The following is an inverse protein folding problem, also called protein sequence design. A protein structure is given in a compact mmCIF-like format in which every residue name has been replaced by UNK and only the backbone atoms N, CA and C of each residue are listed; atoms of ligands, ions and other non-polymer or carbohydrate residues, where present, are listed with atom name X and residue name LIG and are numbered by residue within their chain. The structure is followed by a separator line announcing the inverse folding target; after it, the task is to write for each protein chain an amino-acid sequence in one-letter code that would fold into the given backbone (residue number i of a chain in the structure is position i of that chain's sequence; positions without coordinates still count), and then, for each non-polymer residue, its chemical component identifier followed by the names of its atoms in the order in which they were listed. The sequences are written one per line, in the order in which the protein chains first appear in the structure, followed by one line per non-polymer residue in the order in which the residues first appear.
data_IF_359732677594
#
_entry.id   IF_359732677594
#
_cell.length_a   1.000
_cell.length_b   1.000
_cell.length_c   1.000
_cell.angle_alpha   90.00
_cell.angle_beta   90.00
_cell.angle_gamma   90.00
#
_symmetry.space_group_name_H-M   'P 1'
#
loop_
_entity.id
_entity.type
_entity.pdbx_description
1 polymer ?
#
# COMPACT_ATOMS: atom_id res chain seq x y z
N UNK A 1 -13.85 0.32 -27.08
CA UNK A 1 -13.49 -0.90 -26.11
C UNK A 1 -12.39 0.34 -25.73
N UNK A 2 -12.06 0.89 -24.32
CA UNK A 2 -10.61 0.94 -23.84
C UNK A 2 -9.70 0.10 -23.77
N UNK A 3 -8.62 -0.30 -23.97
CA UNK A 3 -7.64 -1.13 -23.37
C UNK A 3 -7.69 -0.52 -22.01
N UNK A 4 -7.61 -1.89 -21.23
CA UNK A 4 -6.86 -1.85 -19.99
C UNK A 4 -6.05 -1.25 -19.52
N UNK A 5 -6.12 -0.32 -18.52
CA UNK A 5 -4.54 0.60 -18.20
C UNK A 5 -3.72 -0.01 -17.56
N UNK A 6 -2.57 -0.72 -17.46
CA UNK A 6 -1.45 -1.55 -16.74
C UNK A 6 -0.77 -0.46 -15.52
N UNK A 7 -1.90 -1.19 -14.25
CA UNK A 7 -1.05 -0.70 -13.20
C UNK A 7 -0.07 -0.66 -12.93
N UNK A 8 0.79 0.37 -12.60
CA UNK A 8 2.16 -0.13 -12.36
C UNK A 8 2.32 -0.01 -10.69
N UNK A 9 3.31 -1.21 -10.43
CA UNK A 9 3.48 -1.32 -8.93
C UNK A 9 4.85 -1.43 -8.44
N UNK A 10 5.39 -0.96 -7.59
CA UNK A 10 6.40 -1.11 -6.69
C UNK A 10 6.67 -1.82 -5.57
N UNK A 11 6.86 -2.95 -5.05
CA UNK A 11 6.53 -3.34 -4.08
C UNK A 11 8.19 -3.96 -3.18
N UNK A 12 7.86 -3.65 -1.98
CA UNK A 12 8.82 -4.32 -1.08
C UNK A 12 8.78 -4.79 0.43
N UNK A 13 9.01 -6.36 0.17
CA UNK A 13 9.08 -6.96 1.41
C UNK A 13 9.81 -7.49 2.35
N UNK A 14 8.82 -7.37 3.60
CA UNK A 14 9.94 -8.02 4.74
C UNK A 14 10.01 -8.98 4.62
N UNK A 15 11.15 -9.73 4.79
CA UNK A 15 12.20 -11.09 4.56
C UNK A 15 11.21 -12.22 5.15
N UNK A 16 10.69 -12.27 6.08
CA UNK A 16 9.90 -13.15 6.76
C UNK A 16 8.24 -13.07 6.87
N UNK A 17 7.48 -14.07 6.92
CA UNK A 17 6.20 -14.19 6.48
C UNK A 17 5.23 -14.41 7.45
N UNK A 18 5.56 -13.76 8.87
CA UNK A 18 5.21 -14.13 10.38
C UNK A 18 4.50 -12.93 11.03
N UNK A 19 3.80 -11.99 10.19
CA UNK A 19 3.62 -10.45 10.30
C UNK A 19 1.52 -10.50 10.42
N UNK A 20 1.16 -10.07 11.11
CA UNK A 20 -0.30 -9.56 11.71
C UNK A 20 -0.26 -8.02 11.79
N UNK A 21 0.46 -7.79 11.59
CA UNK A 21 0.23 -5.93 11.26
C UNK A 21 1.79 -5.17 10.70
N UNK A 22 1.29 -4.36 10.46
CA UNK A 22 1.94 -2.86 9.95
C UNK A 22 1.82 -1.73 10.36
N UNK A 23 2.64 -0.64 10.68
CA UNK A 23 2.65 0.36 11.26
C UNK A 23 3.87 1.63 10.81
N UNK A 24 3.97 2.92 10.17
CA UNK A 24 4.58 3.43 10.51
C UNK A 24 4.04 4.69 9.43
N UNK A 25 4.97 5.69 8.85
CA UNK A 25 4.80 7.35 8.16
C UNK A 25 4.82 6.83 7.02
N UNK A 26 4.04 7.82 6.04
CA UNK A 26 4.45 7.92 4.80
C UNK A 26 4.29 9.98 4.75
N UNK A 27 6.05 9.60 4.24
CA UNK A 27 6.03 11.33 3.57
C UNK A 27 5.33 11.58 2.67
N UNK A 28 4.64 12.18 2.28
CA UNK A 28 3.84 12.67 0.84
C UNK A 28 5.07 13.06 -0.15
N UNK A 29 5.23 13.33 -0.95
CA UNK A 29 5.70 14.18 -2.06
C UNK A 29 5.68 15.96 -1.59
N UNK A 30 6.41 16.48 -1.61
CA UNK A 30 6.45 17.91 -1.77
C UNK A 30 6.07 18.65 -3.31
N UNK A 31 6.04 18.35 -4.04
CA UNK A 31 5.78 18.44 -5.51
C UNK A 31 4.90 16.89 -6.21
N UNK A 32 3.91 17.53 -6.14
CA UNK A 32 2.77 15.58 -6.80
C UNK A 32 1.80 16.26 -8.01
N UNK A 33 2.47 15.70 -9.10
CA UNK A 33 1.47 16.21 -10.60
C UNK A 33 1.31 14.88 -11.01
N UNK A 34 -0.30 14.92 -10.96
CA UNK A 34 -0.60 13.69 -11.39
C UNK A 34 -1.57 14.50 -12.63
N UNK A 35 -1.75 13.90 -13.92
CA UNK A 35 -2.28 13.77 -14.66
C UNK A 35 -3.06 12.25 -15.44
N UNK A 36 -4.32 12.45 -14.97
CA UNK A 36 -5.26 11.35 -16.51
C UNK A 36 -5.17 10.15 -15.36
N UNK A 37 -4.91 9.69 -14.05
CA UNK A 37 -4.86 8.57 -13.51
C UNK A 37 -4.75 8.48 -11.35
N UNK A 38 -3.51 8.41 -11.04
CA UNK A 38 -3.59 8.16 -9.68
C UNK A 38 -1.66 7.17 -9.44
N UNK A 39 -1.52 7.97 -7.99
CA UNK A 39 -0.34 7.33 -7.44
C UNK A 39 -0.94 7.14 -6.25
N UNK A 40 -0.13 5.93 -5.60
CA UNK A 40 -0.52 5.24 -4.46
C UNK A 40 0.46 4.98 -3.09
N UNK A 41 0.30 5.11 -2.22
CA UNK A 41 1.41 4.63 -1.26
C UNK A 41 0.29 3.47 -0.03
N UNK A 42 1.03 2.31 -0.53
CA UNK A 42 0.11 1.53 0.95
C UNK A 42 1.03 0.78 1.55
N UNK A 43 0.62 0.61 2.74
CA UNK A 43 0.87 -1.28 3.16
C UNK A 43 -0.30 -2.32 2.65
N UNK A 44 0.33 -3.65 3.27
CA UNK A 44 -0.43 -4.66 2.49
C UNK A 44 0.26 -5.63 3.77
N UNK A 45 -0.84 -6.66 3.59
CA UNK A 45 -0.64 -8.43 3.89
C UNK A 45 -0.73 -9.31 2.68
N UNK A 46 0.51 -10.04 2.88
CA UNK A 46 0.09 -10.94 2.08
C UNK A 46 0.84 -11.18 0.09
N UNK A 47 0.80 -11.85 -0.10
CA UNK A 47 1.15 -11.46 -1.83
C UNK A 47 0.19 -11.06 -2.45
N UNK A 48 0.03 -9.57 -2.58
CA UNK A 48 -1.38 -9.14 -3.16
C UNK A 48 -2.25 -9.34 -2.55
N UNK A 49 -2.88 -9.80 -1.50
CA UNK A 49 -3.82 -10.05 -0.80
C UNK A 49 -4.57 -8.76 -0.49
N UNK A 50 -4.09 -8.20 0.67
CA UNK A 50 -4.30 -6.65 1.16
C UNK A 50 -3.57 -5.59 0.97
N UNK A 51 -4.22 -4.96 0.60
CA UNK A 51 -3.30 -3.28 -0.17
C UNK A 51 -4.26 -2.52 0.86
N UNK A 52 -3.68 -1.29 1.68
CA UNK A 52 -4.82 -0.24 1.80
C UNK A 52 -3.47 0.88 2.36
N UNK A 53 -4.17 2.06 1.93
CA UNK A 53 -3.50 3.16 2.15
C UNK A 53 -3.86 4.44 1.77
N UNK A 54 -2.83 5.53 0.90
CA UNK A 54 -3.24 6.62 0.57
C UNK A 54 -3.14 6.84 -0.97
N UNK A 55 -3.89 7.18 -1.50
CA UNK A 55 -3.77 7.46 -3.18
C UNK A 55 -4.12 8.99 -3.16
N UNK A 56 -3.57 9.39 -4.41
CA UNK A 56 -3.88 10.99 -5.06
C UNK A 56 -4.46 11.06 -7.01
N UNK A 57 -4.87 11.76 -6.73
CA UNK A 57 -5.64 11.61 -8.29
C UNK A 57 -5.76 13.16 -9.15
N UNK A 58 -4.47 13.57 -8.54
CA UNK A 58 -4.35 15.10 -8.93
C UNK A 58 -5.24 16.59 -8.48
N UNK A 59 -6.14 15.93 -7.71
CA UNK A 59 -7.34 16.91 -7.09
C UNK A 59 -7.97 16.59 -6.00
N UNK A 60 -7.16 15.32 -5.14
CA UNK A 60 -7.68 14.94 -3.67
C UNK A 60 -7.07 13.87 -3.60
N UNK A 61 -6.47 13.95 -2.07
CA UNK A 61 -6.40 12.13 -1.60
C UNK A 61 -7.40 11.51 -1.55
N UNK A 62 -7.44 10.25 -1.31
CA UNK A 62 -8.11 9.24 -1.07
C UNK A 62 -7.83 7.88 -0.08
N UNK A 63 -8.26 7.29 0.16
CA UNK A 63 -7.68 5.92 0.90
C UNK A 63 -8.26 4.67 0.96
N UNK A 64 -7.78 4.07 -0.20
CA UNK A 64 -8.06 3.10 -1.11
C UNK A 64 -7.79 1.51 -0.40
N UNK A 65 -8.59 0.47 0.01
CA UNK A 65 -8.37 -0.83 0.53
C UNK A 65 -8.54 -1.68 -0.83
N UNK A 66 -7.62 -2.72 -1.08
CA UNK A 66 -7.92 -4.17 -1.58
C UNK A 66 -7.75 -5.25 -1.19
N UNK A 67 -8.93 -6.07 -1.13
CA UNK A 67 -8.31 -7.45 -0.46
C UNK A 67 -9.25 -8.72 -2.17
N UNK A 68 -8.10 -9.22 -1.63
CA UNK A 68 -7.88 -10.07 -3.18
C UNK A 68 -8.12 -11.78 -2.23
N UNK A 69 -8.59 -12.69 -2.96
CA UNK A 69 -8.26 -14.44 -2.46
C UNK A 69 -6.86 -14.34 -3.18
N UNK A 70 -6.32 -15.70 -2.98
CA UNK A 70 -4.51 -16.19 -3.13
C UNK A 70 -4.81 -16.17 -4.76
N UNK A 71 -5.92 -16.90 -5.31
CA UNK A 71 -6.48 -16.51 -6.96
C UNK A 71 -6.49 -15.16 -7.79
N UNK A 72 -6.00 -14.10 -6.44
CA UNK A 72 -6.36 -12.94 -7.43
C UNK A 72 -7.88 -12.37 -7.58
N UNK A 73 -8.62 -13.12 -7.37
CA UNK A 73 -10.54 -12.80 -6.98
C UNK A 73 -10.67 -11.80 -6.26
N UNK A 74 -11.50 -10.30 -6.88
CA UNK A 74 -11.45 -9.80 -5.18
C UNK A 74 -12.99 -10.33 -4.07
N UNK A 75 -12.45 -10.31 -2.84
CA UNK A 75 -13.25 -10.28 -2.29
C UNK A 75 -14.25 -8.80 -1.54
N UNK A 76 -13.17 -8.19 -1.84
CA UNK A 76 -13.22 -6.34 -2.05
C UNK A 76 -12.65 -5.55 -3.27
N UNK A 77 -13.62 -5.11 -4.21
CA UNK A 77 -12.75 -4.49 -4.63
C UNK A 77 -11.93 -3.42 -4.24
N UNK A 78 -11.49 -2.69 -5.08
CA UNK A 78 -11.25 -1.74 -4.96
C UNK A 78 -12.04 -0.43 -4.15
N UNK A 79 -12.32 -0.05 -3.54
CA UNK A 79 -13.02 0.79 -2.02
C UNK A 79 -12.28 1.72 -1.43
N UNK A 80 -12.92 3.04 -2.17
CA UNK A 80 -11.87 4.47 -1.34
C UNK A 80 -13.04 5.38 -0.92
N UNK A 81 -12.34 5.93 -0.20
CA UNK A 81 -13.39 7.21 0.36
C UNK A 81 -12.06 8.82 0.02
N UNK A 82 -12.89 9.78 -0.12
CA UNK A 82 -12.00 10.80 -0.02
C UNK A 82 -11.70 11.13 1.80
N UNK A 83 -10.41 11.47 1.46
CA UNK A 83 -9.59 12.04 2.92
C UNK A 83 -9.26 13.63 2.52
N UNK A 84 -9.71 14.52 3.84
CA UNK A 84 -9.52 15.71 3.94
C UNK A 84 -8.21 15.90 5.04
N UNK A 85 -7.28 16.71 4.88
CA UNK A 85 -6.31 17.20 6.50
C UNK A 85 -5.22 16.31 5.72
N UNK A 86 -5.12 15.60 4.43
CA UNK A 86 -3.65 15.50 3.79
C UNK A 86 -3.13 16.01 3.17
N UNK A 87 -1.90 16.96 3.03
CA UNK A 87 -1.74 18.32 1.96
C UNK A 87 -0.21 17.30 1.88
N UNK A 88 0.55 17.94 0.64
CA UNK A 88 1.98 17.77 -0.10
C UNK A 88 2.90 18.08 0.70
N UNK A 89 3.68 17.01 1.09
CA UNK A 89 4.71 17.69 1.89
C UNK A 89 4.63 16.77 3.48
N UNK A 90 3.45 16.49 3.73
CA UNK A 90 3.23 16.02 5.12
C UNK A 90 3.49 14.75 5.44
N UNK A 91 3.57 14.09 6.84
CA UNK A 91 4.10 12.99 6.85
C UNK A 91 2.68 12.53 7.84
N UNK A 92 1.84 11.41 7.29
CA UNK A 92 0.67 10.50 7.50
C UNK A 92 0.83 9.66 8.15
N UNK A 93 0.76 8.99 9.32
CA UNK A 93 0.97 8.02 10.04
C UNK A 93 -0.17 7.10 9.35
N UNK A 94 -0.04 6.06 9.43
CA UNK A 94 -0.66 5.00 8.60
C UNK A 94 -0.39 3.27 9.61
N UNK A 95 -1.67 2.61 9.77
CA UNK A 95 -1.36 0.98 10.32
C UNK A 95 -2.52 0.08 9.27
N UNK A 96 -1.89 -1.15 9.68
CA UNK A 96 -2.92 -1.66 8.95
C UNK A 96 -2.66 -3.25 9.72
N UNK A 97 -3.83 -3.71 10.21
CA UNK A 97 -4.03 -4.87 11.33
C UNK A 97 -4.70 -5.80 10.64
N UNK A 98 -4.48 -6.94 10.66
CA UNK A 98 -5.20 -8.31 10.62
C UNK A 98 -5.84 -9.06 12.00
N UNK A 99 -6.98 -8.63 12.82
CA UNK A 99 -7.45 -9.05 13.76
C UNK A 99 -7.82 -10.93 13.31
N UNK A 100 -6.68 -12.25 13.71
CA UNK A 100 -7.31 -13.54 13.61
C UNK A 100 -8.42 -13.90 14.29
N UNK A 101 -8.51 -13.28 15.15
CA UNK A 101 -9.66 -14.08 15.92
C UNK A 101 -10.84 -14.09 15.37
N UNK A 102 -11.41 -12.22 14.92
CA UNK A 102 -12.28 -12.27 14.61
C UNK A 102 -12.14 -12.27 12.74
N UNK A 103 -11.39 -12.54 12.19
CA UNK A 103 -10.95 -12.68 10.54
C UNK A 103 -10.89 -11.14 9.74
N UNK A 104 -10.44 -9.96 10.52
CA UNK A 104 -11.03 -9.01 10.00
C UNK A 104 -10.14 -7.92 9.61
N UNK A 105 -9.85 -7.16 8.48
CA UNK A 105 -8.66 -6.00 8.70
C UNK A 105 -9.00 -4.89 9.41
N UNK A 106 -8.42 -3.89 9.80
CA UNK A 106 -8.68 -2.36 10.25
C UNK A 106 -7.59 -1.34 9.18
N UNK A 107 -8.03 -0.67 9.58
CA UNK A 107 -6.42 0.77 8.93
C UNK A 107 -6.95 1.59 8.86
N UNK A 108 -6.03 2.40 9.94
CA UNK A 108 -5.64 3.78 10.33
C UNK A 108 -4.95 4.81 9.72
N UNK A 109 -5.26 6.22 9.39
CA UNK A 109 -4.72 6.45 8.40
C UNK A 109 -4.63 8.04 9.53
N UNK A 110 -3.64 8.96 9.78
CA UNK A 110 -3.45 9.48 10.53
C UNK A 110 -4.02 9.85 11.77
N UNK A 111 -4.13 8.15 12.36
CA UNK A 111 -4.86 8.51 13.62
C UNK A 111 -6.32 7.82 13.59
N UNK A 112 -6.87 8.06 12.70
CA UNK A 112 -8.34 7.97 12.83
C UNK A 112 -8.34 6.18 11.96
N UNK A 113 -9.41 6.09 12.47
CA UNK A 113 -9.45 4.13 11.86
C UNK A 113 -10.98 4.44 10.20
N UNK A 114 -9.98 4.51 9.40
CA UNK A 114 -10.92 4.52 8.23
C UNK A 114 -11.65 3.46 7.67
N UNK A 115 -10.99 2.18 7.87
CA UNK A 115 -11.82 1.33 6.98
C UNK A 115 -11.61 0.13 9.19
N UNK A 116 -12.92 -0.38 9.13
CA UNK A 116 -13.16 -0.85 10.50
C UNK A 116 -13.23 -2.35 10.78
N UNK A 117 -12.98 -3.46 10.66
CA UNK A 117 -13.52 -4.71 10.85
C UNK A 117 -13.65 -5.09 9.94
N UNK A 118 -13.06 -4.82 8.66
CA UNK A 118 -13.45 -5.24 6.88
C UNK A 118 -13.06 -6.82 6.67
N UNK A 119 -14.30 -7.83 6.30
CA UNK A 119 -13.87 -9.10 6.72
C UNK A 119 -13.13 -9.46 5.44
N UNK A 120 -12.48 -10.42 5.70
CA UNK A 120 -11.17 -11.14 4.81
C UNK A 120 -11.49 -12.33 4.78
N UNK A 121 -12.65 -12.78 4.72
CA UNK A 121 -12.99 -14.43 4.55
C UNK A 121 -13.37 -14.59 2.88
N UNK A 122 -12.95 -15.56 2.45
CA UNK A 122 -13.58 -15.71 1.30
C UNK A 122 -15.00 -16.05 1.04
N UNK A 123 -15.40 -16.60 0.14
CA UNK A 123 -16.80 -17.03 0.07
C UNK A 123 -17.25 -18.64 0.43
N UNK A 124 -16.19 -19.48 0.84
CA UNK A 124 -15.82 -20.35 1.63
C UNK A 124 -15.73 -20.33 3.16
N UNK A 125 -15.67 -19.06 3.87
CA UNK A 125 -15.57 -18.72 4.73
C UNK A 125 -14.45 -18.95 5.48
N UNK A 126 -13.17 -18.89 4.02
CA UNK A 126 -11.49 -19.03 4.94
C UNK A 126 -10.71 -17.75 4.79
N UNK A 127 -10.14 -17.78 5.59
CA UNK A 127 -9.09 -16.57 6.06
C UNK A 127 -8.23 -16.68 4.70
N UNK A 128 -8.24 -15.48 4.31
CA UNK A 128 -6.98 -15.22 2.94
C UNK A 128 -5.60 -15.05 3.32
N UNK A 129 -5.65 -14.44 4.71
CA UNK A 129 -4.11 -13.86 4.92
C UNK A 129 -3.49 -15.36 6.21
N UNK A 130 -3.80 -16.48 5.78
CA UNK A 130 -4.18 -17.77 7.60
C UNK A 130 -3.79 -17.26 8.59
N UNK A 131 -3.20 -17.76 9.44
CA UNK A 131 -2.06 -17.25 10.66
C UNK A 131 -1.07 -16.18 10.74
N UNK A 132 -0.19 -15.82 9.65
CA UNK A 132 0.79 -14.93 9.49
C UNK A 132 0.64 -15.21 8.26
N UNK A 133 1.21 -13.37 7.32
CA UNK A 133 1.22 -12.99 6.08
C UNK A 133 3.01 -12.13 6.36
N UNK A 134 3.26 -12.26 4.79
CA UNK A 134 4.17 -11.45 4.66
C UNK A 134 3.73 -9.97 4.63
N UNK A 135 4.61 -8.64 5.22
CA UNK A 135 4.17 -7.49 5.03
C UNK A 135 4.64 -6.97 3.99
N UNK A 136 4.48 -5.84 3.69
CA UNK A 136 4.77 -4.95 2.47
C UNK A 136 4.58 -3.28 2.62
N UNK A 137 5.68 -3.07 1.55
CA UNK A 137 5.28 -1.78 1.32
C UNK A 137 4.89 -1.42 -0.28
N UNK A 138 3.93 -0.66 -0.46
CA UNK A 138 4.02 -0.63 -2.32
C UNK A 138 3.82 1.34 -2.56
N UNK A 139 4.48 1.40 -3.86
CA UNK A 139 3.97 2.38 -4.51
C UNK A 139 3.19 1.99 -5.71
N UNK A 140 1.95 2.54 -5.96
CA UNK A 140 0.86 1.92 -7.53
C UNK A 140 0.96 3.17 -8.30
N UNK A 141 0.70 3.23 -9.37
CA UNK A 141 0.65 4.32 -10.53
C UNK A 141 0.06 4.00 -11.55
N UNK A 142 -1.07 4.69 -11.95
CA UNK A 142 -1.45 4.54 -13.27
C UNK A 142 -1.69 6.14 -13.77
N UNK A 143 -0.67 5.78 -15.22
CA UNK A 143 0.02 7.28 -15.44
C UNK A 143 0.12 6.49 -17.19
N UNK A 144 -0.18 7.61 -17.82
CA UNK A 144 0.79 7.81 -19.06
C UNK A 144 1.71 8.31 -19.38
N UNK A 145 3.01 8.36 -18.85
CA UNK A 145 4.00 9.21 -18.41
C UNK A 145 4.04 10.69 -18.21
N UNK A 146 2.86 11.45 -18.05
CA UNK A 146 2.89 12.64 -17.72
C UNK A 146 2.78 13.06 -15.99
N UNK A 147 2.77 12.06 -15.20
CA UNK A 147 2.51 12.12 -14.47
C UNK A 147 4.23 12.35 -13.43
N UNK A 148 4.48 13.47 -12.71
CA UNK A 148 5.84 13.39 -11.96
C UNK A 148 5.29 13.72 -10.31
N UNK A 149 6.27 13.10 -9.43
CA UNK A 149 6.29 13.77 -7.89
C UNK A 149 8.07 13.57 -7.31
N UNK A 150 8.02 14.55 -6.33
CA UNK A 150 9.43 14.85 -5.79
C UNK A 150 9.81 13.43 -4.76
N UNK A 151 10.68 13.28 -3.89
CA UNK A 151 10.51 11.91 -2.86
C UNK A 151 9.46 11.51 -2.35
N UNK A 152 8.54 10.29 -2.56
CA UNK A 152 7.70 10.05 -2.03
C UNK A 152 8.69 8.79 -1.28
N UNK A 153 8.29 8.48 0.58
CA UNK A 153 8.67 7.27 1.68
C UNK A 153 7.97 7.11 2.13
N UNK A 154 8.74 6.09 2.87
CA UNK A 154 7.45 5.22 4.15
C UNK A 154 8.61 5.66 5.47
N UNK A 155 8.46 5.56 6.88
CA UNK A 155 9.85 6.05 7.65
C UNK A 155 8.58 5.44 8.89
N UNK A 156 9.87 5.16 10.18
CA UNK A 156 9.15 4.76 11.42
C UNK A 156 8.37 3.31 11.42
N UNK A 157 9.09 2.46 10.10
CA UNK A 157 8.27 1.30 9.80
C UNK A 157 8.07 0.36 11.48
N UNK A 158 7.25 -0.42 11.70
CA UNK A 158 7.25 -1.39 12.79
C UNK A 158 6.33 -3.05 12.50
N UNK A 159 6.66 -3.93 12.31
CA UNK A 159 5.65 -5.07 12.14
C UNK A 159 5.67 -5.58 12.90
N UNK A 160 3.92 -6.03 13.40
CA UNK A 160 3.38 -6.77 14.37
C UNK A 160 3.41 -8.40 14.18
N UNK A 161 4.20 -8.69 15.14
CA UNK A 161 4.17 -10.15 15.09
C UNK A 161 2.62 -11.04 15.41
N UNK A 162 2.82 -12.27 15.22
CA UNK A 162 1.56 -13.64 15.87
C UNK A 162 1.32 -13.01 16.99
N UNK A 163 1.94 -12.32 18.33
CA UNK A 163 1.97 -12.80 19.23
C UNK A 163 1.66 -11.53 19.78
N UNK A 164 1.24 -10.51 18.70
CA UNK A 164 1.44 -8.92 19.16
C UNK A 164 2.44 -8.26 19.46
N UNK A 165 3.25 -8.35 19.66
CA UNK A 165 4.50 -7.64 19.99
C UNK A 165 4.97 -6.83 18.50
N UNK A 166 5.56 -5.27 18.50
CA UNK A 166 5.68 -4.51 17.66
C UNK A 166 7.60 -4.67 17.83
N UNK A 167 8.05 -5.01 16.49
CA UNK A 167 9.10 -4.72 16.12
C UNK A 167 9.94 -3.72 15.10
N UNK A 168 10.61 -2.95 15.28
CA UNK A 168 11.44 -2.48 13.64
C UNK A 168 11.32 -3.20 12.56
N UNK A 169 10.96 -2.55 11.22
CA UNK A 169 11.26 -3.00 9.95
C UNK A 169 12.41 -2.67 9.29
N UNK A 170 13.55 -3.44 9.86
CA UNK A 170 15.00 -2.95 9.26
C UNK A 170 15.57 -4.16 7.60
N UNK A 171 14.93 -4.84 7.28
CA UNK A 171 15.55 -5.49 6.24
C UNK A 171 14.12 -5.89 5.48
N UNK A 172 14.69 -6.40 3.93
CA UNK A 172 13.26 -6.79 3.01
C UNK A 172 14.49 -7.21 1.93
N UNK A 173 13.72 -8.48 1.71
CA UNK A 173 13.83 -8.60 0.30
C UNK A 173 13.20 -8.21 -0.93
N UNK A 174 13.28 -7.38 -1.52
CA UNK A 174 13.24 -6.60 -2.61
C UNK A 174 12.23 -8.14 -3.60
N UNK A 175 11.26 -7.75 -3.75
CA UNK A 175 10.51 -8.41 -4.83
C UNK A 175 10.31 -7.17 -6.09
N UNK A 176 10.77 -7.42 -7.13
CA UNK A 176 10.19 -6.80 -8.11
C UNK A 176 10.42 -7.78 -10.01
N UNK A 177 9.42 -8.34 -10.24
CA UNK A 177 10.10 -8.64 -11.35
C UNK A 177 10.29 -6.82 -12.14
N UNK A 178 11.16 -6.53 -12.52
CA UNK A 178 11.91 -5.44 -13.21
C UNK A 178 10.84 -4.43 -13.53
N UNK A 179 10.55 -3.10 -13.55
CA UNK A 179 9.37 -2.49 -13.64
C UNK A 179 9.65 -2.64 -15.37
N UNK A 180 8.41 -2.97 -15.74
CA UNK A 180 7.97 -2.98 -17.47
C UNK A 180 6.79 -2.27 -17.10
N UNK A 181 6.79 -1.38 -18.51
CA UNK A 181 6.75 -0.29 -18.78
C UNK A 181 6.20 1.38 -18.16
N UNK A 182 5.29 2.16 -17.64
CA UNK A 182 5.57 3.19 -17.21
C UNK A 182 5.56 3.06 -15.79
N UNK A 183 6.57 1.77 -15.01
CA UNK A 183 7.08 1.35 -13.95
C UNK A 183 8.80 1.62 -14.09
N UNK A 184 8.83 2.25 -15.64
CA UNK A 184 10.51 2.56 -15.17
C UNK A 184 10.39 4.16 -14.97
N UNK A 185 9.59 4.72 -14.60
CA UNK A 185 9.76 5.89 -14.28
C UNK A 185 10.14 6.55 -13.10
N UNK A 186 9.97 5.54 -12.03
CA UNK A 186 10.27 5.36 -11.21
C UNK A 186 11.77 5.42 -10.86
N UNK A 187 12.36 6.29 -10.21
CA UNK A 187 13.40 6.34 -9.83
C UNK A 187 13.25 6.13 -7.75
N UNK A 188 14.08 5.04 -8.17
CA UNK A 188 13.93 4.16 -7.19
C UNK A 188 15.07 4.72 -5.93
N UNK A 189 15.21 4.94 -4.70
CA UNK A 189 16.20 6.08 -3.47
C UNK A 189 16.50 4.69 -2.80
N UNK A 190 15.66 4.18 -2.09
CA UNK A 190 15.55 3.26 -1.12
C UNK A 190 14.57 2.11 -1.11
N UNK A 191 15.13 1.04 -0.80
CA UNK A 191 13.85 -0.30 -0.28
C UNK A 191 13.35 -0.07 0.89
N UNK A 192 14.06 0.19 2.22
CA UNK A 192 13.76 0.00 3.34
C UNK A 192 14.47 1.18 4.15
N UNK A 193 13.12 2.12 4.27
CA UNK A 193 11.62 2.34 3.81
C UNK A 193 12.06 2.51 2.50
N UNK A 194 10.60 1.47 1.99
CA UNK A 194 10.66 1.95 -0.29
C UNK A 194 10.85 3.79 0.39
N UNK A 195 11.45 4.07 -0.80
CA UNK A 195 12.02 5.57 -1.25
C UNK A 195 11.71 5.24 -2.46
N UNK A 196 11.10 6.48 -3.61
CA UNK A 196 11.29 6.82 -4.88
C UNK A 196 10.21 8.24 -5.00
N UNK A 197 11.36 8.78 -6.42
CA UNK A 197 10.55 9.62 -6.71
C UNK A 197 9.66 9.20 -8.26
N UNK A 198 9.35 9.57 -9.09
CA UNK A 198 8.57 9.66 -10.46
C UNK A 198 8.91 10.70 -11.24
N UNK A 199 9.65 10.82 -11.89
CA UNK A 199 9.99 11.65 -13.50
C UNK A 199 8.74 11.44 -14.47
N UNK A 200 8.36 12.70 -15.24
CA UNK A 200 7.76 12.66 -16.47
C UNK A 200 8.64 11.91 -17.47
N UNK A 201 7.57 11.10 -18.12
CA UNK A 201 8.69 10.54 -19.12
C UNK A 201 8.17 11.57 -20.63
#
# INVERSE_FOLDING_TARGET
MSTPRPETTLRVFATNASYIGIKGSIKIPTTLNVSGGYVDWYFGLGNAIVEAGISYTGTKFRTPIKITSPGGEPIIGTSQDDITGITPGATVPIQLLHDRVNHTISVWINGVKIWNSISILDSHGNDVLGSASTAKMVFGLDDQGASSYSQGSFTLLKLQKTDGTWIDWNSSVPYTPLPSGSASSFNLNSYVPLSASLNAN
#
